data_IF_808893222786
#
_entry.id   IF_808893222786
#
_cell.length_a   1.000
_cell.length_b   1.000
_cell.length_c   1.000
_cell.angle_alpha   90.00
_cell.angle_beta   90.00
_cell.angle_gamma   90.00
#
_symmetry.space_group_name_H-M   'P 1'
#
loop_
_entity.id
_entity.type
_entity.pdbx_description
1 polymer ?
#
# COMPACT_ATOMS: atom_id res chain seq x y z
N UNK A 1 -43.03 -9.16 7.27
CA UNK A 1 -41.76 -9.63 6.38
C UNK A 1 -42.30 -8.72 5.37
N UNK A 2 -41.39 -8.34 4.79
CA UNK A 2 -39.92 -8.55 4.24
C UNK A 2 -39.00 -7.30 4.97
N UNK A 3 -37.49 -7.42 5.10
CA UNK A 3 -36.85 -7.77 3.91
C UNK A 3 -35.55 -8.55 5.04
N UNK A 4 -34.97 -9.80 4.36
CA UNK A 4 -34.33 -10.54 4.66
C UNK A 4 -32.93 -10.14 4.46
N UNK A 5 -32.14 -9.27 5.56
CA UNK A 5 -30.73 -8.71 5.25
C UNK A 5 -29.80 -9.37 5.08
N UNK A 6 -29.76 -10.49 3.95
CA UNK A 6 -28.23 -11.56 3.65
C UNK A 6 -27.39 -10.30 3.54
N UNK A 7 -26.12 -10.88 3.42
CA UNK A 7 -25.60 -12.05 3.99
C UNK A 7 -24.32 -10.63 4.45
N UNK A 8 -23.35 -11.72 5.69
CA UNK A 8 -22.36 -10.61 6.29
C UNK A 8 -21.22 -11.87 4.96
N UNK A 9 -20.90 -10.57 4.81
CA UNK A 9 -19.77 -10.48 3.28
C UNK A 9 -18.37 -10.78 4.13
N UNK A 10 -17.84 -11.93 3.95
CA UNK A 10 -16.59 -12.36 4.33
C UNK A 10 -16.05 -11.19 3.96
N UNK A 11 -14.88 -10.67 5.01
CA UNK A 11 -14.38 -9.51 5.01
C UNK A 11 -13.07 -10.21 3.77
N UNK A 12 -13.28 -9.56 2.21
CA UNK A 12 -12.18 -9.56 1.51
C UNK A 12 -11.21 -9.61 1.90
N UNK A 13 -9.81 -10.17 1.94
CA UNK A 13 -8.80 -10.08 2.87
C UNK A 13 -8.66 -8.65 3.00
N UNK A 14 -8.41 -8.58 4.73
CA UNK A 14 -8.41 -7.67 5.23
C UNK A 14 -6.73 -6.88 4.76
N UNK A 15 -6.72 -6.20 3.81
CA UNK A 15 -5.31 -5.49 3.88
C UNK A 15 -4.38 -5.43 4.75
N UNK A 16 -2.85 -5.83 4.57
CA UNK A 16 -2.07 -6.23 5.21
C UNK A 16 -1.97 -4.84 6.80
N UNK A 17 -2.59 -5.00 7.78
CA UNK A 17 -2.14 -3.84 9.20
C UNK A 17 -0.97 -2.71 9.25
N UNK A 18 0.36 -3.96 9.05
CA UNK A 18 1.68 -3.34 8.66
C UNK A 18 2.12 -2.95 7.54
N UNK A 19 1.42 -2.63 6.51
CA UNK A 19 1.54 -1.75 5.46
C UNK A 19 2.52 -0.71 5.65
N UNK A 20 1.67 0.14 6.66
CA UNK A 20 2.69 1.44 6.88
C UNK A 20 4.07 1.30 7.42
N UNK A 21 3.95 0.30 8.32
CA UNK A 21 5.31 -0.16 8.60
C UNK A 21 5.88 -0.60 7.88
N UNK A 22 5.70 -1.33 6.49
CA UNK A 22 6.36 -2.06 5.56
C UNK A 22 7.00 -1.03 4.36
N UNK A 23 5.75 -0.32 4.28
CA UNK A 23 6.12 1.14 3.46
C UNK A 23 7.45 2.31 4.07
N UNK A 24 7.34 2.62 5.40
CA UNK A 24 8.66 3.14 6.20
C UNK A 24 9.72 2.64 6.06
N UNK A 25 9.97 1.31 6.23
CA UNK A 25 10.81 -0.18 5.46
C UNK A 25 12.31 0.51 4.39
N UNK A 26 10.23 0.22 3.89
CA UNK A 26 11.20 0.18 2.15
C UNK A 26 11.53 1.61 1.63
N UNK A 27 11.10 2.53 2.25
CA UNK A 27 11.63 3.92 2.17
C UNK A 27 12.86 4.44 2.66
N UNK A 28 13.05 3.47 4.00
CA UNK A 28 14.84 3.67 4.58
C UNK A 28 15.27 2.70 4.31
N UNK A 29 15.19 1.61 3.73
CA UNK A 29 16.02 0.52 2.94
C UNK A 29 16.32 1.27 1.50
N UNK A 30 15.57 1.72 0.62
CA UNK A 30 15.57 2.22 -0.75
C UNK A 30 16.59 3.30 -0.85
N UNK A 31 16.81 4.27 0.19
CA UNK A 31 17.35 5.65 0.35
C UNK A 31 16.34 6.95 0.30
N UNK A 32 15.44 6.55 -0.93
CA UNK A 32 14.58 7.77 -1.35
C UNK A 32 13.58 8.61 -0.55
N UNK A 33 13.66 9.42 -0.52
CA UNK A 33 12.71 10.75 0.19
C UNK A 33 11.04 10.33 -0.28
N UNK A 34 10.33 10.46 0.42
CA UNK A 34 9.06 10.29 0.47
C UNK A 34 8.54 10.98 -0.96
N UNK A 35 9.24 12.22 -0.92
CA UNK A 35 8.72 12.79 -2.67
C UNK A 35 9.11 12.01 -3.95
N UNK A 36 10.37 11.58 -3.80
CA UNK A 36 11.16 11.00 -4.96
C UNK A 36 9.95 9.46 -5.06
N UNK A 37 9.88 8.93 -3.82
CA UNK A 37 8.61 7.78 -3.87
C UNK A 37 7.34 8.16 -5.00
N UNK A 38 6.79 9.29 -4.24
CA UNK A 38 6.03 9.36 -4.93
C UNK A 38 5.88 9.75 -6.38
N UNK A 39 6.75 10.37 -6.89
CA UNK A 39 7.13 10.40 -7.93
C UNK A 39 7.65 9.22 -9.08
N UNK A 40 8.10 8.65 -8.48
CA UNK A 40 8.58 6.97 -8.86
C UNK A 40 7.36 6.20 -9.21
N UNK A 41 6.28 6.82 -8.21
CA UNK A 41 5.20 5.78 -8.09
C UNK A 41 4.05 6.50 -9.02
N UNK A 42 4.43 7.93 -9.64
CA UNK A 42 3.08 8.64 -10.45
C UNK A 42 2.26 8.65 -9.47
N UNK A 43 2.21 9.19 -7.77
CA UNK A 43 1.28 9.64 -7.47
C UNK A 43 1.14 10.73 -6.61
N UNK A 44 0.69 11.63 -6.12
CA UNK A 44 0.93 13.22 -5.48
C UNK A 44 1.31 12.66 -3.75
N UNK A 45 2.01 13.12 -3.13
CA UNK A 45 2.83 13.23 -2.27
C UNK A 45 1.63 12.59 -0.82
N UNK A 46 0.28 13.90 -0.65
CA UNK A 46 -0.47 13.49 -0.01
C UNK A 46 -0.94 12.29 0.03
N UNK A 47 -0.85 11.46 -0.86
CA UNK A 47 -1.24 9.64 -1.03
C UNK A 47 -0.50 8.66 -0.41
N UNK A 48 0.76 9.37 -0.62
CA UNK A 48 1.76 8.50 0.00
C UNK A 48 2.03 8.65 1.49
N UNK A 49 1.32 9.71 2.06
CA UNK A 49 1.57 10.65 3.23
C UNK A 49 0.41 9.76 4.21
N UNK A 50 -0.73 9.78 3.92
CA UNK A 50 -2.19 8.92 3.86
C UNK A 50 -1.96 6.97 4.25
N UNK A 51 -1.19 7.28 3.38
CA UNK A 51 -0.80 5.31 3.44
C UNK A 51 0.38 5.25 4.46
N UNK A 52 1.33 5.94 4.66
CA UNK A 52 2.13 6.35 5.77
C UNK A 52 1.15 5.98 6.95
N UNK A 53 0.26 7.12 6.98
CA UNK A 53 -0.33 7.24 8.65
C UNK A 53 -1.43 6.61 8.92
N UNK A 54 -1.77 5.33 7.60
CA UNK A 54 -2.21 4.29 7.94
C UNK A 54 -4.13 4.59 7.32
N UNK A 55 -4.76 6.09 7.02
CA UNK A 55 -5.58 6.04 6.70
C UNK A 55 -6.11 6.17 5.47
N UNK A 56 -5.40 5.55 4.35
CA UNK A 56 -5.96 5.36 3.20
C UNK A 56 -4.91 3.80 2.74
N UNK A 57 -5.47 3.11 1.82
CA UNK A 57 -4.86 1.86 1.31
C UNK A 57 -4.46 2.45 -0.18
N UNK A 58 -3.75 1.92 -0.97
CA UNK A 58 -3.19 1.78 -1.88
C UNK A 58 -4.07 0.75 -2.91
N UNK A 59 -4.79 1.82 -4.04
CA UNK A 59 -5.38 0.36 -4.87
C UNK A 59 -4.07 -0.37 -5.70
N UNK A 60 -5.22 -1.01 -6.66
CA UNK A 60 -4.31 -2.53 -6.99
C UNK A 60 -2.79 -1.64 -7.88
N UNK A 61 -3.59 -0.66 -8.74
CA UNK A 61 -2.15 0.27 -9.44
C UNK A 61 -1.89 0.44 -9.02
N UNK A 62 -1.40 1.47 -7.64
CA UNK A 62 -0.34 1.82 -6.97
C UNK A 62 0.38 0.85 -6.20
N UNK A 63 -0.74 -0.37 -5.97
CA UNK A 63 0.41 -1.19 -5.20
C UNK A 63 1.17 -2.56 -6.08
N UNK A 64 0.78 -2.69 -7.51
CA UNK A 64 1.45 -2.94 -8.43
C UNK A 64 2.63 -2.30 -8.76
N UNK A 65 2.83 -0.83 -8.93
CA UNK A 65 3.66 0.00 -9.49
C UNK A 65 4.85 0.15 -8.01
N UNK A 66 3.74 -0.01 -6.73
CA UNK A 66 4.65 -0.06 -5.41
C UNK A 66 5.69 -1.71 -5.67
N UNK A 67 5.14 -2.90 -6.03
CA UNK A 67 5.72 -3.88 -5.92
C UNK A 67 7.12 -3.86 -7.68
N UNK A 68 6.39 -3.26 -8.38
CA UNK A 68 7.53 -3.56 -9.18
C UNK A 68 8.71 -2.25 -9.04
N UNK A 69 8.49 -1.34 -8.44
CA UNK A 69 9.89 -0.48 -8.02
C UNK A 69 10.66 -1.09 -6.81
N UNK A 70 9.69 -2.30 -5.80
CA UNK A 70 10.11 -2.95 -4.73
C UNK A 70 11.46 -3.95 -4.88
N UNK A 71 10.50 -4.66 -6.52
CA UNK A 71 11.46 -6.08 -7.48
C UNK A 71 13.02 -4.93 -7.95
N UNK A 72 12.42 -4.00 -8.54
CA UNK A 72 13.80 -3.54 -9.48
C UNK A 72 14.94 -2.85 -8.31
N UNK A 73 14.53 -2.91 -7.10
CA UNK A 73 15.53 -2.25 -6.13
C UNK A 73 15.70 -3.84 -5.27
N UNK A 74 15.41 -4.79 -5.54
CA UNK A 74 15.72 -5.96 -4.56
C UNK A 74 15.22 -6.00 -2.98
N UNK A 75 13.91 -5.16 -3.12
CA UNK A 75 13.32 -5.11 -1.88
C UNK A 75 12.01 -5.90 -1.56
N UNK A 76 11.44 -6.62 -3.24
CA UNK A 76 10.36 -6.89 -3.39
C UNK A 76 9.71 -7.93 -2.48
N UNK A 77 10.73 -8.44 -1.09
CA UNK A 77 9.98 -9.19 -0.03
C UNK A 77 9.20 -8.43 0.98
N UNK A 78 9.68 -7.33 1.02
CA UNK A 78 8.43 -6.29 1.63
C UNK A 78 7.25 -6.03 1.75
N UNK A 79 7.07 -6.28 0.42
CA UNK A 79 5.41 -6.71 -0.34
C UNK A 79 4.99 -8.03 -0.66
N UNK A 80 5.65 -8.94 -0.68
CA UNK A 80 5.11 -10.05 -0.78
C UNK A 80 4.62 -10.68 0.39
N UNK A 81 3.64 -11.22 0.65
CA UNK A 81 2.44 -11.99 1.63
C UNK A 81 2.21 -13.18 0.53
#
# INVERSE_FOLDING_TARGET
MPQRRIRNSKPVRAFPGDFPERLKRFKAESGLSWFELSRRLGTHPETVRRWKEGQARPNAENMMALCRLADDLALGRLFRD
#
